data_IF_496136109744
#
_entry.id   IF_496136109744
#
_cell.length_a   1.000
_cell.length_b   1.000
_cell.length_c   1.000
_cell.angle_alpha   90.00
_cell.angle_beta   90.00
_cell.angle_gamma   90.00
#
_symmetry.space_group_name_H-M   'P 1'
#
loop_
_entity.id
_entity.type
_entity.pdbx_description
1 polymer ?
#
# COMPACT_ATOMS: atom_id res chain seq x y z
N UNK A 1 -12.81 9.27 -46.00
CA UNK A 1 -12.01 9.51 -44.67
C UNK A 1 -11.72 8.44 -43.57
N UNK A 2 -11.23 7.57 -43.46
CA UNK A 2 -10.75 7.05 -42.22
C UNK A 2 -10.01 7.69 -41.25
N UNK A 3 -10.61 7.39 -40.05
CA UNK A 3 -10.70 8.27 -38.72
C UNK A 3 -9.63 6.93 -37.99
N UNK A 4 -8.09 7.44 -37.75
CA UNK A 4 -7.16 6.61 -37.54
C UNK A 4 -7.78 6.96 -35.68
N UNK A 5 -8.21 5.76 -35.13
CA UNK A 5 -8.62 5.56 -33.61
C UNK A 5 -6.75 5.45 -32.90
N UNK A 6 -6.31 6.25 -32.59
CA UNK A 6 -5.43 6.50 -31.48
C UNK A 6 -5.70 5.87 -30.84
N UNK A 7 -4.51 4.54 -30.58
CA UNK A 7 -5.41 3.60 -29.25
C UNK A 7 -5.30 4.64 -28.01
N UNK A 8 -5.88 4.04 -26.33
CA UNK A 8 -5.53 4.82 -25.40
C UNK A 8 -4.26 5.10 -24.93
N UNK A 9 -4.05 6.78 -24.77
CA UNK A 9 -2.50 6.90 -24.35
C UNK A 9 -2.51 6.03 -22.64
N UNK A 10 -0.89 5.66 -22.68
CA UNK A 10 -0.42 5.09 -21.28
C UNK A 10 -0.91 5.79 -20.25
N UNK A 11 -1.01 5.66 -19.08
CA UNK A 11 -0.97 6.44 -17.75
C UNK A 11 -0.11 6.73 -17.41
N UNK A 12 0.06 8.37 -17.15
CA UNK A 12 0.48 9.39 -16.69
C UNK A 12 1.78 8.95 -15.46
N UNK A 13 1.07 7.99 -14.57
CA UNK A 13 1.42 7.49 -13.10
C UNK A 13 1.66 6.06 -13.70
N UNK A 14 2.72 5.36 -12.58
CA UNK A 14 3.21 4.15 -12.45
C UNK A 14 1.84 3.73 -11.70
N UNK A 15 2.15 2.68 -11.59
CA UNK A 15 0.90 1.66 -11.46
C UNK A 15 0.89 1.55 -9.67
N UNK A 16 0.18 2.11 -8.49
CA UNK A 16 0.34 0.91 -7.10
C UNK A 16 0.90 -0.17 -7.21
N UNK A 17 1.54 -0.42 -6.57
CA UNK A 17 2.33 -2.06 -6.20
C UNK A 17 1.99 -1.89 -4.94
N UNK A 18 2.25 -1.06 -3.77
CA UNK A 18 1.75 -1.26 -2.38
C UNK A 18 0.59 -1.23 -1.94
N UNK A 19 -0.31 -1.55 -0.86
CA UNK A 19 -1.42 -1.08 -0.37
C UNK A 19 -1.27 -1.16 1.34
N UNK A 20 -1.03 0.01 1.98
CA UNK A 20 -1.26 0.24 3.35
C UNK A 20 -2.49 0.33 3.94
N UNK A 21 -3.21 -0.52 4.27
CA UNK A 21 -4.29 -0.67 5.57
C UNK A 21 -3.70 -0.41 7.06
N UNK A 22 -4.85 0.12 7.67
CA UNK A 22 -4.68 1.03 9.15
C UNK A 22 -5.87 0.64 9.78
N UNK A 23 -6.12 0.50 10.94
CA UNK A 23 -7.53 0.66 11.82
C UNK A 23 -6.82 1.44 13.14
N UNK A 24 -7.95 2.24 13.44
CA UNK A 24 -7.39 2.79 14.76
C UNK A 24 -8.62 2.49 15.61
N UNK A 25 -8.59 2.52 16.92
CA UNK A 25 -9.64 2.18 18.02
C UNK A 25 -10.89 2.85 18.06
N UNK A 26 -12.04 2.18 18.04
CA UNK A 26 -13.01 2.70 17.78
C UNK A 26 -13.89 2.98 16.57
N UNK A 27 -12.62 2.72 15.35
CA UNK A 27 -13.11 2.92 13.97
C UNK A 27 -13.73 1.82 13.42
N UNK A 28 -15.06 1.59 12.66
CA UNK A 28 -15.87 0.52 12.07
C UNK A 28 -15.02 0.23 10.75
N UNK A 29 -14.25 1.05 10.23
CA UNK A 29 -13.68 1.22 9.29
C UNK A 29 -12.25 1.84 8.89
N UNK A 30 -11.58 1.06 8.29
CA UNK A 30 -10.23 1.03 7.92
C UNK A 30 -10.05 1.98 7.28
N UNK A 31 -8.71 2.68 7.27
CA UNK A 31 -8.26 3.54 6.15
C UNK A 31 -6.99 2.58 5.27
N UNK A 32 -7.12 3.27 3.98
CA UNK A 32 -6.12 2.24 3.12
C UNK A 32 -5.53 3.59 1.80
N UNK A 33 -4.36 3.17 1.82
CA UNK A 33 -3.64 4.73 1.06
C UNK A 33 -2.80 3.48 0.18
N UNK A 34 -2.61 3.96 -1.48
CA UNK A 34 -2.06 3.22 -2.03
C UNK A 34 -0.43 3.83 -2.26
N UNK A 35 0.47 2.95 -2.76
CA UNK A 35 1.78 3.86 -3.20
C UNK A 35 2.54 2.98 -4.33
N UNK A 36 3.62 3.75 -5.29
CA UNK A 36 4.07 2.97 -6.36
C UNK A 36 5.25 2.74 -5.89
N UNK A 37 5.89 2.95 -5.15
CA UNK A 37 7.23 2.72 -4.18
C UNK A 37 7.28 2.08 -2.96
N UNK A 38 8.16 1.13 -2.95
CA UNK A 38 7.97 0.48 -2.07
C UNK A 38 8.57 1.09 -0.54
N UNK A 39 9.46 2.29 -0.35
CA UNK A 39 9.91 3.20 0.21
C UNK A 39 9.21 3.65 0.47
N UNK A 40 8.13 4.40 0.24
CA UNK A 40 7.39 4.92 0.86
C UNK A 40 6.07 4.62 1.31
N UNK A 41 5.71 3.28 1.34
CA UNK A 41 5.13 2.18 1.99
C UNK A 41 5.39 1.79 2.85
N UNK A 42 6.72 1.62 2.83
CA UNK A 42 7.24 0.89 4.34
C UNK A 42 7.50 2.05 5.23
N UNK A 43 8.05 3.29 5.05
CA UNK A 43 8.03 4.69 5.74
C UNK A 43 6.55 5.22 6.46
N UNK A 44 5.70 4.77 5.43
CA UNK A 44 4.07 5.25 6.01
C UNK A 44 4.00 4.30 7.39
N UNK A 45 4.14 2.94 6.65
CA UNK A 45 3.67 1.42 7.57
C UNK A 45 4.44 1.72 9.28
N UNK A 46 6.06 2.13 8.89
CA UNK A 46 6.69 2.72 10.16
C UNK A 46 6.35 3.86 11.22
N UNK A 47 5.92 5.17 10.30
CA UNK A 47 5.30 5.97 11.02
C UNK A 47 3.52 5.96 11.34
N UNK A 48 3.43 5.19 10.86
CA UNK A 48 1.53 4.52 11.63
C UNK A 48 1.84 4.01 12.67
N UNK A 49 2.77 2.86 12.87
CA UNK A 49 3.45 2.26 14.15
C UNK A 49 3.91 2.66 15.26
N UNK A 50 4.58 3.87 15.01
CA UNK A 50 5.11 4.25 15.93
C UNK A 50 4.50 5.79 16.34
N UNK A 51 3.62 6.26 15.59
CA UNK A 51 2.61 6.97 16.34
C UNK A 51 1.95 6.51 17.09
N UNK A 52 1.49 4.74 17.51
CA UNK A 52 0.84 4.51 18.29
C UNK A 52 -0.68 4.30 18.48
N UNK A 53 -1.59 4.65 17.24
CA UNK A 53 -2.50 4.99 17.13
C UNK A 53 -3.33 4.33 16.35
N UNK A 54 -2.73 2.94 15.51
CA UNK A 54 -3.24 1.91 14.90
C UNK A 54 -3.62 0.82 15.70
N UNK A 55 -4.62 0.08 15.93
CA UNK A 55 -4.83 -1.34 16.45
C UNK A 55 -4.05 -2.25 15.26
N UNK A 56 -4.37 -1.89 14.08
CA UNK A 56 -4.06 -3.04 12.99
C UNK A 56 -3.55 -2.07 11.72
N UNK A 57 -2.43 -2.59 11.69
CA UNK A 57 -1.68 -1.88 10.12
C UNK A 57 -0.97 -3.07 9.80
N UNK A 58 -1.68 -3.25 8.18
CA UNK A 58 -0.71 -4.02 7.28
C UNK A 58 -0.52 -3.43 5.80
N UNK A 59 0.66 -3.81 5.42
CA UNK A 59 1.13 -3.63 3.60
C UNK A 59 1.07 -4.77 3.06
N UNK A 60 0.67 -4.90 1.97
CA UNK A 60 -0.06 -5.67 0.98
C UNK A 60 0.80 -5.78 -0.41
N UNK A 61 1.66 -5.94 -0.92
CA UNK A 61 2.19 -6.08 -2.17
C UNK A 61 0.84 -6.57 -3.27
N UNK A 62 0.32 -5.52 -4.44
CA UNK A 62 -1.14 -5.81 -4.92
C UNK A 62 -0.76 -6.66 -5.77
N UNK A 63 0.68 -6.71 -6.12
CA UNK A 63 0.41 -7.91 -7.44
C UNK A 63 0.91 -9.25 -6.92
N UNK A 64 0.96 -9.67 -6.02
CA UNK A 64 0.94 -11.22 -5.36
C UNK A 64 0.26 -11.50 -4.32
N UNK A 65 -0.20 -10.69 -3.99
CA UNK A 65 -1.41 -10.67 -2.48
C UNK A 65 -0.31 -10.35 -1.07
N UNK A 66 0.75 -10.86 -1.36
CA UNK A 66 1.40 -11.05 -0.29
C UNK A 66 1.44 -10.03 1.30
N UNK A 67 1.18 -10.23 1.95
CA UNK A 67 1.31 -9.61 3.17
C UNK A 67 2.89 -9.00 3.55
N UNK A 68 3.81 -8.06 4.03
CA UNK A 68 4.92 -7.72 4.35
C UNK A 68 4.81 -7.17 5.00
N UNK A 69 3.92 -6.75 5.84
CA UNK A 69 4.45 -6.05 7.09
C UNK A 69 2.72 -6.20 7.89
N UNK A 70 2.50 -7.01 9.02
CA UNK A 70 1.54 -6.87 10.00
C UNK A 70 1.78 -6.60 11.35
N UNK A 71 1.22 -5.39 11.64
CA UNK A 71 1.59 -5.15 13.28
C UNK A 71 0.83 -6.19 14.37
N UNK A 72 -0.39 -6.92 13.74
CA UNK A 72 -1.40 -8.05 14.35
C UNK A 72 -0.34 -9.62 14.80
N UNK A 73 -0.01 -9.78 13.47
CA UNK A 73 0.63 -11.02 13.20
C UNK A 73 2.29 -10.94 13.64
N UNK A 74 3.06 -9.91 13.82
CA UNK A 74 4.22 -9.41 14.05
C UNK A 74 5.29 -9.82 13.07
N UNK A 75 4.54 -9.63 11.79
CA UNK A 75 5.19 -9.82 10.46
C UNK A 75 5.65 -8.11 10.05
N UNK A 76 7.25 -8.50 9.52
CA UNK A 76 8.01 -7.29 9.33
C UNK A 76 8.76 -7.51 8.05
N UNK A 77 8.78 -7.60 6.99
CA UNK A 77 9.86 -8.01 6.11
C UNK A 77 10.71 -7.35 6.02
N UNK A 78 12.18 -7.16 5.80
CA UNK A 78 12.62 -6.09 5.36
C UNK A 78 12.66 -5.29 3.66
N UNK A 79 13.15 -4.37 3.80
CA UNK A 79 12.26 -3.38 2.55
C UNK A 79 12.90 -3.80 1.40
N UNK A 80 14.25 -4.94 1.11
CA UNK A 80 14.75 -5.54 0.39
C UNK A 80 13.35 -6.44 -0.13
N UNK A 81 12.85 -7.06 0.18
CA UNK A 81 11.62 -7.92 -0.06
C UNK A 81 10.78 -7.04 -0.31
N UNK A 82 10.27 -6.14 -0.42
CA UNK A 82 9.00 -5.23 -0.52
C UNK A 82 8.71 -5.33 -2.18
#
# INVERSE_FOLDING_TARGET
MSWLHSGPLPPIWPRDRYEVRSLRPAQERGTADRYNLAEQAYEAALRLRDAGLCTQIQVIRLDDGVTLFDLAAGIEEPLEAW
#
